data_IF_667677538730
#
_entry.id   IF_667677538730
#
_cell.length_a   1.000
_cell.length_b   1.000
_cell.length_c   1.000
_cell.angle_alpha   90.00
_cell.angle_beta   90.00
_cell.angle_gamma   90.00
#
_symmetry.space_group_name_H-M   'P 1'
#
loop_
_entity.id
_entity.type
_entity.pdbx_description
1 polymer ?
#
# COMPACT_ATOMS: atom_id res chain seq x y z
N UNK A 1 8.94 27.09 -15.88
CA UNK A 1 10.13 27.93 -15.86
C UNK A 1 10.56 28.09 -14.78
N UNK A 2 11.87 27.65 -15.48
CA UNK A 2 13.72 28.04 -14.45
C UNK A 2 13.78 29.23 -14.65
N UNK A 3 14.13 29.80 -13.45
CA UNK A 3 14.27 30.95 -13.57
C UNK A 3 16.12 31.26 -13.37
N UNK A 4 16.77 32.10 -14.16
CA UNK A 4 17.97 32.34 -14.48
C UNK A 4 18.44 33.40 -13.34
N UNK A 5 19.26 33.13 -12.78
CA UNK A 5 20.00 33.98 -11.74
C UNK A 5 20.18 35.49 -12.28
N UNK A 6 18.86 36.53 -11.93
CA UNK A 6 18.78 38.18 -12.84
C UNK A 6 17.71 38.05 -12.82
N UNK A 7 16.59 37.33 -12.83
CA UNK A 7 14.81 37.55 -13.08
C UNK A 7 14.53 38.20 -11.83
N UNK A 8 14.31 39.28 -12.13
CA UNK A 8 13.20 39.86 -10.75
C UNK A 8 12.13 39.63 -10.48
N UNK A 9 11.53 38.52 -11.09
CA UNK A 9 9.80 38.23 -11.19
C UNK A 9 10.22 36.49 -10.82
N UNK A 10 9.82 36.17 -9.42
CA UNK A 10 9.73 34.69 -9.25
C UNK A 10 8.54 34.58 -8.59
N UNK A 11 7.04 34.90 -9.41
CA UNK A 11 5.97 34.87 -9.12
C UNK A 11 5.31 35.41 -11.12
N UNK A 12 4.91 33.46 -10.82
CA UNK A 12 3.77 33.56 -12.02
C UNK A 12 2.44 34.16 -11.45
N UNK A 13 1.88 35.32 -10.99
CA UNK A 13 0.70 35.75 -11.06
C UNK A 13 0.00 35.89 -12.13
N UNK A 14 -1.11 35.17 -11.80
CA UNK A 14 -2.27 35.60 -13.27
C UNK A 14 -2.94 36.54 -13.32
N UNK A 15 -3.46 37.29 -14.11
CA UNK A 15 -4.03 38.81 -14.21
C UNK A 15 -5.24 38.68 -13.29
N UNK A 16 -5.28 39.73 -12.58
CA UNK A 16 -6.44 40.12 -11.66
C UNK A 16 -7.83 39.14 -12.02
N UNK A 17 -8.12 39.18 -13.47
CA UNK A 17 -9.36 38.39 -14.30
C UNK A 17 -9.18 37.14 -14.06
N UNK A 18 -8.37 36.69 -14.20
CA UNK A 18 -7.65 35.31 -14.27
C UNK A 18 -7.81 34.31 -12.79
N UNK A 19 -7.41 35.15 -12.00
CA UNK A 19 -7.32 34.97 -10.52
C UNK A 19 -8.62 35.03 -10.07
N UNK A 20 -9.89 35.62 -10.18
CA UNK A 20 -10.80 35.46 -10.28
C UNK A 20 -11.87 34.50 -10.56
N UNK A 21 -11.75 34.01 -12.43
CA UNK A 21 -11.87 32.70 -12.49
C UNK A 21 -11.48 31.23 -11.69
N UNK A 22 -10.33 31.44 -11.92
CA UNK A 22 -9.87 30.42 -10.81
C UNK A 22 -10.17 30.42 -9.28
N UNK A 23 -10.54 31.32 -8.51
CA UNK A 23 -11.14 30.65 -7.25
C UNK A 23 -12.11 30.63 -7.80
N UNK A 24 -13.58 31.01 -8.54
CA UNK A 24 -14.62 30.75 -8.80
C UNK A 24 -14.68 28.96 -9.23
N UNK A 25 -13.82 28.88 -10.23
CA UNK A 25 -13.73 27.15 -10.38
C UNK A 25 -12.94 26.49 -9.26
N UNK A 26 -12.11 27.01 -8.52
CA UNK A 26 -11.88 26.60 -6.97
C UNK A 26 -13.26 25.73 -6.27
N UNK A 27 -13.91 27.12 -5.78
CA UNK A 27 -14.83 26.69 -5.46
C UNK A 27 -16.42 25.59 -5.82
N UNK A 28 -16.41 26.12 -7.28
CA UNK A 28 -17.46 25.06 -8.09
C UNK A 28 -16.61 23.71 -7.86
N UNK A 29 -15.34 23.49 -7.95
CA UNK A 29 -15.08 21.76 -8.03
C UNK A 29 -15.18 21.39 -6.45
N UNK A 30 -15.28 22.36 -5.21
CA UNK A 30 -14.71 22.00 -4.00
C UNK A 30 -16.43 21.55 -3.58
N UNK A 31 -17.58 22.23 -3.92
CA UNK A 31 -19.12 22.51 -4.19
C UNK A 31 -19.10 20.81 -4.67
N UNK A 32 -19.10 20.71 -5.80
CA UNK A 32 -18.67 19.02 -6.20
C UNK A 32 -18.07 18.14 -5.81
N UNK A 33 -17.01 18.22 -5.17
CA UNK A 33 -16.13 17.38 -4.64
C UNK A 33 -17.64 16.86 -3.26
N UNK A 34 -18.01 17.39 -2.93
CA UNK A 34 -18.72 17.45 -1.45
C UNK A 34 -19.86 16.87 -1.65
N UNK A 35 -20.40 17.19 -3.09
CA UNK A 35 -21.84 15.94 -3.54
C UNK A 35 -21.66 14.96 -3.58
N UNK A 36 -20.30 14.85 -4.72
CA UNK A 36 -20.05 13.47 -5.05
C UNK A 36 -19.62 12.47 -3.68
N UNK A 37 -19.13 13.08 -2.98
CA UNK A 37 -18.39 12.26 -1.73
C UNK A 37 -19.72 11.68 -0.68
N UNK A 38 -21.13 12.84 -0.54
CA UNK A 38 -21.97 12.19 0.22
C UNK A 38 -22.80 10.96 -1.15
N UNK A 39 -23.14 11.31 -1.94
CA UNK A 39 -23.25 10.16 -3.07
C UNK A 39 -22.83 9.06 -3.12
N UNK A 40 -21.35 8.57 -3.44
CA UNK A 40 -20.31 7.80 -2.90
C UNK A 40 -20.85 6.77 -1.53
N UNK A 41 -20.90 7.73 -0.35
CA UNK A 41 -21.21 6.96 0.68
C UNK A 41 -22.60 6.25 0.71
N UNK A 42 -23.43 6.91 0.17
CA UNK A 42 -24.88 6.76 0.10
C UNK A 42 -24.70 4.80 -0.65
N UNK A 43 -24.26 5.43 -1.98
CA UNK A 43 -23.42 3.91 -2.72
C UNK A 43 -23.15 2.95 -2.02
N UNK A 44 -22.14 3.36 -1.14
CA UNK A 44 -20.85 2.27 0.06
C UNK A 44 -21.83 2.11 0.81
N UNK A 45 -23.11 2.48 0.90
CA UNK A 45 -23.78 2.08 2.24
C UNK A 45 -24.64 1.05 1.77
N UNK A 46 -25.31 1.04 0.82
CA UNK A 46 -25.98 0.17 0.24
C UNK A 46 -25.63 -1.57 -0.44
N UNK A 47 -23.87 -0.69 -0.93
CA UNK A 47 -23.14 -2.38 -1.21
C UNK A 47 -23.09 -2.93 0.03
N UNK A 48 -22.77 -2.27 1.00
CA UNK A 48 -22.59 -2.72 2.31
C UNK A 48 -23.34 -4.00 2.73
N UNK A 49 -24.69 -3.04 3.02
CA UNK A 49 -26.01 -4.26 3.21
C UNK A 49 -26.17 -5.15 2.66
N UNK A 50 -25.82 -4.79 1.14
CA UNK A 50 -26.06 -6.20 0.36
C UNK A 50 -25.15 -7.13 0.34
N UNK A 51 -23.79 -6.93 0.51
CA UNK A 51 -22.97 -7.91 1.33
C UNK A 51 -23.70 -8.54 2.47
N UNK A 52 -24.22 -7.63 3.45
CA UNK A 52 -24.51 -8.40 4.84
C UNK A 52 -25.49 -9.55 4.12
N UNK A 53 -26.88 -9.05 3.14
CA UNK A 53 -27.62 -9.88 2.75
C UNK A 53 -27.01 -11.64 1.99
N UNK A 54 -25.96 -11.20 1.40
CA UNK A 54 -25.35 -12.18 0.53
C UNK A 54 -24.60 -13.13 1.65
N UNK A 55 -23.65 -12.81 2.86
CA UNK A 55 -23.57 -13.44 3.59
C UNK A 55 -24.47 -14.32 4.64
N UNK A 56 -25.82 -13.79 4.92
CA UNK A 56 -26.98 -13.85 5.37
C UNK A 56 -26.98 -15.45 4.53
N UNK A 57 -27.14 -14.80 3.60
CA UNK A 57 -27.87 -16.40 2.38
C UNK A 57 -27.36 -17.02 2.46
N UNK A 58 -25.70 -17.37 2.61
CA UNK A 58 -24.68 -18.05 2.47
C UNK A 58 -24.64 -18.30 3.57
N UNK A 59 -24.75 -18.38 4.73
CA UNK A 59 -24.43 -19.22 5.96
C UNK A 59 -25.67 -19.66 6.46
N UNK A 60 -26.83 -19.57 5.54
CA UNK A 60 -27.70 -20.64 5.87
C UNK A 60 -27.76 -22.00 5.65
N UNK A 61 -27.59 -22.95 6.79
CA UNK A 61 -26.72 -23.82 6.91
C UNK A 61 -27.53 -24.95 5.53
N UNK A 62 -27.33 -24.97 4.66
CA UNK A 62 -27.90 -25.79 3.53
C UNK A 62 -27.48 -27.68 3.75
N UNK A 63 -27.92 -28.20 4.64
CA UNK A 63 -28.12 -29.49 5.75
C UNK A 63 -29.22 -30.52 4.68
N UNK A 64 -30.26 -30.26 3.63
CA UNK A 64 -30.47 -30.57 2.68
C UNK A 64 -30.39 -31.42 2.14
N UNK A 65 -29.48 -32.15 1.80
CA UNK A 65 -28.57 -32.50 0.65
C UNK A 65 -29.60 -34.28 0.16
N UNK A 66 -30.84 -34.29 0.63
CA UNK A 66 -32.04 -35.55 0.49
C UNK A 66 -32.13 -35.52 -0.97
N UNK A 67 -32.06 -34.67 -1.76
CA UNK A 67 -32.08 -34.55 -3.38
C UNK A 67 -31.27 -35.43 -3.87
N UNK A 68 -30.04 -35.62 -3.23
CA UNK A 68 -28.41 -36.04 -3.42
C UNK A 68 -28.64 -37.85 -3.77
N UNK A 69 -29.94 -37.64 -2.85
CA UNK A 69 -29.75 -39.66 -2.36
C UNK A 69 -31.00 -39.59 -3.34
N UNK A 70 -32.20 -39.22 -4.15
CA UNK A 70 -32.81 -40.07 -4.77
C UNK A 70 -32.98 -40.21 -6.09
N UNK A 71 -31.89 -40.16 -6.53
CA UNK A 71 -31.76 -41.13 -7.71
C UNK A 71 -30.57 -42.15 -7.73
N UNK A 72 -30.74 -43.01 -6.57
CA UNK A 72 -30.09 -44.42 -6.56
C UNK A 72 -31.58 -44.99 -7.19
N UNK A 73 -31.15 -45.91 -8.23
CA UNK A 73 -32.15 -46.96 -9.05
C UNK A 73 -32.16 -48.17 -8.12
N UNK A 74 -32.48 -48.52 -6.78
CA UNK A 74 -32.35 -49.86 -5.90
C UNK A 74 -32.95 -50.07 -4.90
N UNK A 75 -33.85 -49.01 -4.44
CA UNK A 75 -34.82 -49.17 -3.81
C UNK A 75 -36.55 -49.13 -3.94
N UNK A 76 -36.78 -49.27 -4.87
CA UNK A 76 -38.56 -49.51 -5.13
C UNK A 76 -39.11 -50.34 -4.54
N UNK A 77 -39.03 -50.39 -3.25
CA UNK A 77 -40.38 -51.03 -2.09
C UNK A 77 -39.88 -50.90 -1.04
N UNK A 78 -40.51 -49.54 -0.47
CA UNK A 78 -41.17 -49.51 0.98
C UNK A 78 -41.26 -47.92 0.50
N UNK A 79 -42.83 -48.18 0.19
CA UNK A 79 -43.51 -46.39 -0.37
C UNK A 79 -44.53 -46.09 1.36
N UNK A 80 -43.62 -45.19 1.96
CA UNK A 80 -44.30 -44.68 3.46
C UNK A 80 -45.04 -43.57 2.62
N UNK A 81 -46.49 -43.32 3.40
CA UNK A 81 -46.88 -42.24 3.00
C UNK A 81 -47.20 -41.17 3.43
N UNK A 82 -45.74 -40.86 4.23
CA UNK A 82 -45.68 -39.54 5.36
C UNK A 82 -44.61 -38.71 4.60
N UNK A 83 -44.53 -38.15 3.87
CA UNK A 83 -43.39 -36.69 3.84
C UNK A 83 -44.15 -36.27 2.74
N UNK A 84 -45.21 -35.54 2.27
CA UNK A 84 -45.52 -34.64 1.29
C UNK A 84 -45.12 -33.49 1.91
N UNK A 85 -44.24 -33.01 2.30
CA UNK A 85 -44.22 -31.26 2.55
C UNK A 85 -42.98 -30.32 2.60
N UNK A 86 -41.76 -31.71 2.34
CA UNK A 86 -40.61 -30.79 2.08
C UNK A 86 -40.14 -29.90 0.56
N UNK A 87 -40.53 -28.96 0.48
CA UNK A 87 -39.89 -28.21 -0.51
C UNK A 87 -39.47 -28.76 -1.92
N UNK A 88 -40.80 -28.36 -3.15
CA UNK A 88 -40.03 -28.77 -4.51
C UNK A 88 -39.39 -28.00 -5.04
N UNK A 89 -38.49 -28.65 -6.10
CA UNK A 89 -37.60 -28.28 -6.79
C UNK A 89 -37.69 -27.10 -7.71
N UNK A 90 -38.85 -26.65 -7.70
CA UNK A 90 -38.98 -24.38 -8.02
C UNK A 90 -38.58 -24.06 -6.93
N UNK A 91 -38.82 -23.99 -5.86
CA UNK A 91 -37.90 -23.42 -4.65
C UNK A 91 -36.98 -23.49 -4.76
N UNK A 92 -35.86 -24.63 -4.96
CA UNK A 92 -34.49 -24.29 -4.85
C UNK A 92 -33.90 -23.26 -5.99
N UNK A 93 -34.19 -23.63 -6.78
CA UNK A 93 -34.02 -23.19 -8.49
C UNK A 93 -34.40 -21.58 -8.50
N UNK A 94 -35.55 -21.08 -7.69
CA UNK A 94 -36.11 -19.81 -7.50
C UNK A 94 -34.81 -19.12 -6.34
N UNK A 95 -34.21 -19.95 -5.19
CA UNK A 95 -33.34 -19.48 -4.22
C UNK A 95 -32.15 -18.87 -4.68
N UNK A 96 -31.72 -19.79 -5.52
CA UNK A 96 -30.18 -19.64 -6.77
C UNK A 96 -30.42 -18.55 -7.40
N UNK A 97 -31.56 -18.26 -7.71
CA UNK A 97 -31.91 -17.58 -9.15
C UNK A 97 -31.79 -16.16 -7.97
N UNK A 98 -32.13 -15.77 -6.84
CA UNK A 98 -32.63 -14.64 -6.14
C UNK A 98 -31.26 -14.17 -5.77
N UNK A 99 -30.46 -15.77 -5.25
CA UNK A 99 -29.14 -15.22 -4.79
C UNK A 99 -28.20 -14.56 -5.78
N UNK A 100 -28.30 -15.08 -7.31
CA UNK A 100 -27.86 -14.92 -8.12
C UNK A 100 -27.79 -13.07 -8.36
N UNK A 101 -28.99 -13.16 -8.40
CA UNK A 101 -30.08 -11.42 -8.77
C UNK A 101 -29.30 -10.50 -7.40
N UNK A 102 -29.26 -10.86 -6.03
CA UNK A 102 -28.22 -10.37 -5.16
C UNK A 102 -26.71 -9.63 -5.82
N UNK A 103 -26.17 -10.89 -5.86
CA UNK A 103 -24.70 -10.93 -6.12
C UNK A 103 -24.25 -10.06 -7.00
N UNK A 104 -25.24 -10.07 -8.39
CA UNK A 104 -24.86 -9.02 -9.64
C UNK A 104 -25.56 -7.63 -9.32
N UNK A 105 -26.41 -7.45 -7.90
CA UNK A 105 -26.63 -5.71 -7.36
C UNK A 105 -25.24 -5.66 -6.80
N UNK A 106 -24.54 -6.16 -5.60
CA UNK A 106 -23.46 -6.14 -5.42
C UNK A 106 -22.65 -5.61 -5.89
N UNK A 107 -22.17 -6.43 -7.42
CA UNK A 107 -21.00 -5.95 -7.78
C UNK A 107 -21.51 -5.05 -8.86
N UNK A 108 -22.84 -4.94 -9.31
CA UNK A 108 -22.99 -3.20 -9.68
C UNK A 108 -22.85 -2.10 -9.01
N UNK A 109 -23.13 -2.33 -7.66
CA UNK A 109 -22.98 -0.95 -6.53
C UNK A 109 -21.33 -1.12 -6.40
N UNK A 110 -20.76 -2.25 -5.97
CA UNK A 110 -19.40 -2.02 -6.02
C UNK A 110 -18.34 -1.32 -7.64
N UNK A 111 -19.11 -1.44 -8.25
CA UNK A 111 -18.67 -0.89 -9.74
C UNK A 111 -18.73 0.81 -9.82
N UNK A 112 -20.30 1.09 -9.67
CA UNK A 112 -20.27 2.59 -9.38
C UNK A 112 -19.94 3.16 -8.08
N UNK A 113 -19.68 2.33 -6.95
CA UNK A 113 -19.08 2.77 -6.03
C UNK A 113 -16.90 3.44 -6.48
N UNK A 114 -16.51 2.53 -6.89
CA UNK A 114 -15.37 2.37 -8.01
C UNK A 114 -15.46 3.49 -8.65
N UNK A 115 -15.72 3.55 -9.26
CA UNK A 115 -16.06 4.53 -10.48
C UNK A 115 -16.48 5.76 -9.75
N UNK A 116 -17.30 6.23 -8.96
CA UNK A 116 -17.78 7.86 -8.01
C UNK A 116 -16.03 7.27 -7.06
N UNK A 117 -15.50 7.27 -6.68
CA UNK A 117 -14.35 6.90 -6.12
C UNK A 117 -12.56 7.71 -7.36
N UNK A 118 -12.79 6.71 -8.06
CA UNK A 118 -11.49 7.19 -9.55
C UNK A 118 -12.13 8.97 -9.53
N UNK A 119 -13.58 9.30 -9.65
CA UNK A 119 -14.10 10.33 -10.22
C UNK A 119 -13.44 11.63 -9.15
N UNK A 120 -13.80 11.07 -7.28
CA UNK A 120 -13.54 12.18 -6.70
C UNK A 120 -11.87 11.70 -6.36
N UNK A 121 -11.39 11.37 -6.83
CA UNK A 121 -10.13 11.77 -6.39
C UNK A 121 -9.05 12.08 -7.89
N UNK A 122 -9.96 12.25 -8.94
CA UNK A 122 -9.06 13.14 -10.27
C UNK A 122 -9.43 14.60 -9.73
N UNK A 123 -10.88 14.57 -9.42
CA UNK A 123 -11.25 15.99 -9.26
C UNK A 123 -10.74 16.62 -7.95
N UNK A 124 -10.12 15.81 -6.91
CA UNK A 124 -9.54 16.24 -5.62
C UNK A 124 -8.16 16.65 -6.16
N UNK A 125 -7.55 16.03 -6.85
CA UNK A 125 -6.37 16.37 -7.40
C UNK A 125 -6.30 17.48 -8.59
N UNK A 126 -7.38 17.76 -9.21
CA UNK A 126 -7.78 19.03 -9.82
C UNK A 126 -7.54 20.38 -8.94
N UNK A 127 -8.56 20.27 -7.90
CA UNK A 127 -8.84 21.11 -6.94
C UNK A 127 -7.43 21.68 -5.84
N UNK A 128 -6.74 20.49 -6.27
CA UNK A 128 -5.45 20.43 -5.36
C UNK A 128 -4.21 21.30 -5.80
N UNK A 129 -4.30 21.37 -7.06
CA UNK A 129 -3.31 21.61 -7.98
C UNK A 129 -4.01 23.47 -7.87
N UNK A 130 -5.31 23.64 -8.49
CA UNK A 130 -5.59 25.29 -8.63
C UNK A 130 -5.32 25.48 -7.12
N UNK A 131 -5.79 25.49 -6.60
CA UNK A 131 -5.40 25.52 -5.05
C UNK A 131 -4.21 25.96 -4.64
N UNK A 132 -3.22 25.11 -5.04
CA UNK A 132 -1.71 25.34 -5.25
C UNK A 132 -1.39 26.54 -6.17
N UNK A 133 -1.79 27.16 -7.40
CA UNK A 133 -1.70 28.20 -8.20
C UNK A 133 -2.55 29.31 -7.49
N UNK A 134 -3.05 29.18 -6.85
CA UNK A 134 -3.96 30.51 -5.64
C UNK A 134 -3.27 30.77 -4.85
N UNK A 135 -2.28 30.51 -3.80
CA UNK A 135 -1.73 30.13 -2.60
C UNK A 135 -0.64 31.07 -2.20
N UNK A 136 0.58 31.23 -3.62
CA UNK A 136 1.93 31.58 -3.78
C UNK A 136 1.85 33.09 -3.40
N UNK A 137 0.78 34.07 -2.81
CA UNK A 137 0.97 35.50 -2.50
C UNK A 137 0.71 35.62 -1.04
N UNK A 138 1.58 36.45 -0.26
CA UNK A 138 1.79 36.56 1.27
C UNK A 138 1.81 35.78 1.96
N UNK A 139 3.39 35.57 2.58
CA UNK A 139 3.49 36.48 4.05
C UNK A 139 3.71 35.17 4.92
N UNK A 140 5.25 34.87 5.22
CA UNK A 140 5.90 34.47 6.33
C UNK A 140 5.61 34.05 7.50
N UNK A 141 6.37 33.36 8.03
CA UNK A 141 6.90 33.04 9.16
C UNK A 141 5.72 32.17 10.67
N UNK A 142 5.16 31.52 10.93
CA UNK A 142 5.05 30.77 12.24
C UNK A 142 4.27 29.14 12.59
N UNK A 143 5.10 28.26 12.87
CA UNK A 143 4.62 27.47 13.84
C UNK A 143 3.27 26.55 13.59
N UNK A 144 3.08 25.41 13.30
CA UNK A 144 2.13 24.32 13.54
C UNK A 144 1.16 24.41 13.11
N UNK A 145 0.83 23.79 11.80
CA UNK A 145 -0.44 22.59 11.99
C UNK A 145 -1.19 21.88 10.30
N UNK A 146 -0.57 20.90 10.28
CA UNK A 146 -0.92 20.01 9.46
C UNK A 146 -1.02 20.12 8.00
N UNK A 147 -0.10 20.33 6.88
CA UNK A 147 0.05 19.57 5.98
C UNK A 147 0.67 18.31 5.72
N UNK A 148 -0.59 17.41 5.14
CA UNK A 148 -0.70 16.05 4.59
C UNK A 148 0.20 15.75 3.26
N UNK A 149 0.96 16.23 2.80
CA UNK A 149 0.82 15.45 1.00
C UNK A 149 -0.03 14.77 0.74
N UNK A 150 -0.16 14.09 -0.12
CA UNK A 150 -0.99 13.18 -0.78
C UNK A 150 0.71 12.53 -1.20
N UNK A 151 1.51 12.12 -0.72
CA UNK A 151 2.03 10.84 -0.52
C UNK A 151 1.01 10.32 0.14
N UNK A 152 0.95 8.57 -0.46
CA UNK A 152 0.40 7.46 -0.08
C UNK A 152 0.90 7.52 1.09
N UNK A 153 0.11 7.97 2.40
CA UNK A 153 0.71 7.73 3.40
C UNK A 153 0.18 5.76 3.42
N UNK A 154 1.34 5.57 3.56
CA UNK A 154 1.25 3.48 4.04
C UNK A 154 0.10 3.33 5.07
N UNK A 155 -0.68 3.24 4.20
CA UNK A 155 -1.71 2.83 5.87
C UNK A 155 -0.93 2.23 6.89
N UNK A 156 -0.76 2.32 8.08
CA UNK A 156 -0.41 2.55 9.25
C UNK A 156 -1.06 0.90 9.85
N UNK A 157 -0.65 0.01 8.75
CA UNK A 157 -1.05 -1.62 9.30
C UNK A 157 -0.06 -2.22 8.71
N UNK A 158 0.94 -1.48 7.84
CA UNK A 158 2.28 -2.43 8.15
C UNK A 158 3.46 -1.62 8.44
N UNK A 159 4.04 -2.09 9.11
CA UNK A 159 5.68 -2.30 9.99
C UNK A 159 6.52 -2.49 9.40
N UNK A 160 6.50 -2.41 8.18
CA UNK A 160 7.58 -2.58 7.16
C UNK A 160 6.80 -2.20 6.16
N UNK A 161 7.80 -1.23 5.16
CA UNK A 161 7.52 -1.29 3.87
C UNK A 161 7.55 -1.70 3.00
N UNK A 162 6.38 -2.38 1.94
CA UNK A 162 6.41 -2.94 0.92
C UNK A 162 8.18 -3.11 0.22
N UNK A 163 8.43 -2.51 -0.65
CA UNK A 163 10.02 -2.19 -1.07
C UNK A 163 10.83 -2.92 -0.20
N UNK A 164 10.89 -2.81 1.29
CA UNK A 164 11.70 -3.00 2.24
C UNK A 164 11.83 -4.58 1.98
N UNK A 165 10.22 -4.96 2.65
CA UNK A 165 10.08 -6.31 2.70
C UNK A 165 10.00 -7.20 1.82
N UNK A 166 9.66 -7.22 0.09
CA UNK A 166 9.60 -7.82 -1.01
C UNK A 166 11.10 -7.73 -1.63
N UNK A 167 12.39 -6.58 -1.03
CA UNK A 167 13.46 -6.93 -1.63
C UNK A 167 13.94 -8.08 -0.48
N UNK A 168 14.05 -7.62 0.29
CA UNK A 168 14.45 -8.46 1.32
C UNK A 168 14.39 -9.95 1.16
N UNK A 169 12.65 -10.18 1.19
CA UNK A 169 12.13 -11.30 0.90
C UNK A 169 12.83 -12.38 -0.14
N UNK A 170 12.98 -11.49 -1.40
CA UNK A 170 13.35 -12.09 -2.19
C UNK A 170 14.96 -12.30 -2.43
N UNK A 171 15.63 -11.06 -1.66
CA UNK A 171 16.78 -11.87 -1.86
C UNK A 171 16.95 -13.10 -0.79
N UNK A 172 16.12 -12.67 0.05
CA UNK A 172 16.81 -13.97 1.51
C UNK A 172 16.21 -15.68 0.90
N UNK A 173 15.74 -15.69 -0.44
CA UNK A 173 15.11 -16.69 -0.58
C UNK A 173 15.81 -17.10 -1.96
N UNK A 174 16.64 -16.41 -3.08
CA UNK A 174 17.11 -16.57 -4.23
C UNK A 174 18.68 -16.36 -3.96
N UNK A 175 19.10 -15.28 -3.38
CA UNK A 175 20.09 -14.28 -3.53
C UNK A 175 21.47 -14.49 -2.30
N UNK A 176 21.21 -15.44 -1.05
CA UNK A 176 21.99 -15.82 -0.44
C UNK A 176 23.31 -15.93 -0.79
N UNK A 177 23.52 -16.67 -1.64
CA UNK A 177 24.83 -17.51 -2.19
C UNK A 177 25.30 -16.62 -3.43
N UNK A 178 24.60 -15.39 -3.88
CA UNK A 178 25.09 -14.30 -5.10
C UNK A 178 26.37 -13.46 -4.51
N UNK A 179 27.32 -13.88 -4.66
CA UNK A 179 28.93 -13.57 -5.09
C UNK A 179 28.59 -11.71 -5.33
N UNK A 180 28.98 -11.13 -4.17
CA UNK A 180 29.04 -9.28 -4.20
C UNK A 180 27.51 -8.99 -4.14
N UNK A 181 27.00 -9.41 -3.10
CA UNK A 181 25.48 -8.92 -3.29
C UNK A 181 25.59 -7.89 -2.05
N UNK A 182 25.05 -6.94 -2.81
CA UNK A 182 24.85 -5.56 -2.02
C UNK A 182 26.41 -4.77 -2.73
N UNK A 183 27.32 -5.43 -2.99
CA UNK A 183 28.85 -4.31 -3.39
C UNK A 183 28.77 -4.29 -4.92
N UNK A 184 28.16 -5.23 -5.80
CA UNK A 184 28.32 -5.29 -7.11
C UNK A 184 27.22 -4.23 -7.25
N UNK A 185 26.96 -3.33 -8.43
CA UNK A 185 26.39 -2.60 -8.81
C UNK A 185 25.55 -3.24 -9.93
N UNK A 186 23.86 -3.43 -10.10
CA UNK A 186 23.03 -3.84 -10.80
C UNK A 186 22.92 -3.10 -12.09
N UNK A 187 22.05 -3.03 -12.54
CA UNK A 187 21.81 -2.18 -14.30
C UNK A 187 21.11 -1.21 -13.59
N UNK A 188 21.65 -0.08 -14.35
CA UNK A 188 20.65 1.24 -13.10
C UNK A 188 19.33 1.21 -14.35
N UNK A 189 19.04 0.57 -15.65
CA UNK A 189 17.87 0.69 -16.20
C UNK A 189 16.89 -0.19 -15.18
N UNK A 190 17.03 -1.07 -14.77
CA UNK A 190 16.76 -2.11 -14.03
C UNK A 190 16.06 -1.86 -12.67
N UNK A 191 17.20 -1.28 -11.99
CA UNK A 191 16.89 -0.54 -10.86
C UNK A 191 15.88 0.32 -10.88
N UNK A 192 15.63 1.39 -12.05
CA UNK A 192 14.97 2.70 -12.14
C UNK A 192 13.24 1.62 -12.30
N UNK A 193 13.62 0.84 -13.26
CA UNK A 193 12.13 -0.02 -13.88
C UNK A 193 11.82 -0.40 -12.43
N UNK A 194 12.37 -1.47 -11.22
CA UNK A 194 11.65 -2.11 -10.42
C UNK A 194 11.22 -0.90 -9.31
N UNK A 195 11.98 0.37 -9.10
CA UNK A 195 11.46 1.79 -8.34
C UNK A 195 10.16 1.91 -8.78
N UNK A 196 10.51 2.39 -10.32
CA UNK A 196 9.16 3.09 -10.56
C UNK A 196 7.76 2.13 -10.77
N UNK A 197 8.11 0.87 -10.56
CA UNK A 197 7.00 -0.28 -10.59
C UNK A 197 6.48 -0.14 -8.65
N UNK A 198 7.47 -0.18 -7.51
CA UNK A 198 6.79 0.14 -6.61
C UNK A 198 6.27 1.43 -6.12
N UNK A 199 6.74 2.46 -6.86
CA UNK A 199 6.12 4.15 -6.64
C UNK A 199 4.60 3.97 -7.52
N UNK A 200 4.44 3.17 -8.79
CA UNK A 200 3.02 2.78 -9.17
C UNK A 200 1.81 2.06 -8.28
N UNK A 201 2.39 1.54 -7.08
CA UNK A 201 1.89 0.63 -6.39
C UNK A 201 1.94 -0.82 -6.59
N UNK A 202 2.31 -1.57 -7.26
CA UNK A 202 3.20 -2.86 -7.90
C UNK A 202 3.99 -3.30 -7.21
N UNK A 203 4.18 -4.54 -6.94
CA UNK A 203 5.29 -5.32 -6.45
C UNK A 203 5.93 -6.22 -7.95
N UNK A 204 6.77 -5.88 -8.47
CA UNK A 204 7.28 -6.40 -9.50
C UNK A 204 8.31 -7.52 -8.62
N UNK A 205 8.13 -8.06 -7.70
CA UNK A 205 8.91 -9.09 -6.90
C UNK A 205 7.79 -10.03 -5.92
N UNK A 206 6.78 -9.87 -6.06
CA UNK A 206 5.72 -10.65 -5.53
C UNK A 206 5.50 -12.22 -6.07
N UNK A 207 5.94 -12.37 -7.30
CA UNK A 207 5.80 -13.51 -7.80
C UNK A 207 7.52 -14.41 -7.48
N UNK A 208 7.57 -15.77 -7.74
CA UNK A 208 8.84 -16.73 -7.59
C UNK A 208 9.32 -16.43 -8.83
N UNK A 209 9.25 -15.80 -10.08
CA UNK A 209 10.00 -15.40 -11.23
C UNK A 209 11.73 -15.27 -10.86
N UNK A 210 12.27 -15.82 -11.38
CA UNK A 210 13.78 -15.21 -11.10
C UNK A 210 14.30 -14.38 -12.53
N UNK A 211 13.36 -13.65 -12.96
CA UNK A 211 13.50 -12.58 -14.20
C UNK A 211 14.50 -11.29 -13.69
N UNK A 212 14.31 -10.93 -12.32
CA UNK A 212 15.30 -9.87 -12.64
C UNK A 212 16.90 -10.39 -12.31
N UNK A 213 17.60 -9.27 -11.91
CA UNK A 213 19.04 -9.30 -11.54
C UNK A 213 19.25 -9.18 -10.13
N UNK A 214 19.65 -10.25 -9.35
CA UNK A 214 19.95 -9.87 -8.01
C UNK A 214 21.15 -8.74 -7.79
N UNK A 215 21.83 -8.03 -8.23
CA UNK A 215 22.44 -6.89 -8.48
C UNK A 215 21.61 -5.81 -8.07
N UNK A 216 20.66 -5.76 -9.37
CA UNK A 216 19.38 -4.70 -9.53
C UNK A 216 18.56 -4.93 -8.79
N UNK A 217 18.02 -5.94 -7.51
CA UNK A 217 16.89 -5.83 -6.53
C UNK A 217 18.06 -5.40 -5.08
N UNK A 218 19.01 -5.73 -4.92
CA UNK A 218 19.97 -5.36 -3.78
C UNK A 218 20.46 -3.70 -4.31
N UNK A 219 20.48 -3.34 -5.75
CA UNK A 219 20.44 -1.78 -6.26
C UNK A 219 19.10 -1.10 -5.34
N UNK A 220 17.66 -1.42 -5.80
CA UNK A 220 16.44 -1.08 -5.24
C UNK A 220 16.44 -1.08 -3.93
N UNK A 221 16.57 -1.54 -3.25
CA UNK A 221 16.65 -1.54 -1.92
C UNK A 221 17.82 -0.30 -0.99
N UNK A 222 19.06 -0.25 -1.78
CA UNK A 222 20.32 0.73 -1.30
C UNK A 222 19.40 1.66 -1.78
N UNK A 223 18.59 2.17 -2.83
CA UNK A 223 18.01 3.44 -3.13
C UNK A 223 17.41 3.84 -2.16
N UNK A 224 16.41 2.78 -1.92
CA UNK A 224 15.14 2.90 -1.47
C UNK A 224 15.68 3.95 0.10
N UNK A 225 16.65 3.07 1.28
CA UNK A 225 17.32 3.73 2.11
C UNK A 225 18.13 5.25 2.04
N UNK A 226 18.64 5.08 0.99
CA UNK A 226 19.13 6.42 0.52
C UNK A 226 18.02 7.90 0.35
N UNK A 227 17.23 7.57 -0.26
CA UNK A 227 16.25 8.02 -0.73
C UNK A 227 15.13 8.76 0.13
N UNK A 228 15.21 8.22 1.46
CA UNK A 228 14.38 8.54 2.65
C UNK A 228 14.37 10.04 3.12
N UNK A 229 13.39 10.64 2.86
CA UNK A 229 13.20 11.81 3.77
C UNK A 229 13.75 12.29 5.20
N UNK A 230 13.47 11.04 5.85
CA UNK A 230 14.49 10.78 6.91
C UNK A 230 15.46 9.99 6.97
N UNK A 231 16.41 9.99 7.39
CA UNK A 231 17.90 8.80 7.04
C UNK A 231 17.34 8.04 8.08
N UNK A 232 17.57 6.73 7.79
CA UNK A 232 17.77 5.68 8.65
C UNK A 232 18.45 6.08 10.00
N UNK A 233 19.44 6.60 9.74
CA UNK A 233 20.38 7.32 11.00
C UNK A 233 20.27 8.39 10.67
N UNK A 234 19.49 9.26 11.56
CA UNK A 234 19.39 10.72 11.27
C UNK A 234 20.74 11.16 12.33
N UNK A 235 20.99 12.07 11.32
CA UNK A 235 22.56 13.26 11.83
C UNK A 235 22.74 13.63 13.29
N UNK A 236 21.71 14.01 14.12
CA UNK A 236 21.32 14.18 15.13
C UNK A 236 21.99 12.84 16.45
N UNK A 237 21.94 11.90 15.95
CA UNK A 237 22.74 10.58 16.36
C UNK A 237 23.88 10.45 16.02
N UNK A 238 24.35 10.76 15.37
CA UNK A 238 25.77 10.59 14.57
C UNK A 238 26.33 11.10 15.50
N UNK A 239 26.81 11.72 15.95
CA UNK A 239 28.22 11.91 17.33
C UNK A 239 28.06 10.87 18.78
N UNK A 240 26.83 10.79 19.00
CA UNK A 240 26.70 9.85 20.17
C UNK A 240 26.91 8.36 19.60
N UNK A 241 26.60 7.89 17.80
CA UNK A 241 26.84 6.86 17.44
C UNK A 241 28.58 6.93 17.61
N UNK A 242 29.05 7.78 17.04
CA UNK A 242 30.92 7.76 16.58
C UNK A 242 31.20 7.82 18.07
N UNK A 243 31.24 8.51 19.19
CA UNK A 243 31.70 8.10 20.47
C UNK A 243 31.34 6.88 20.81
N UNK A 244 30.57 5.96 20.46
CA UNK A 244 30.60 4.48 20.67
C UNK A 244 31.15 3.51 20.45
N UNK A 245 32.06 3.79 18.74
CA UNK A 245 33.02 3.08 18.02
C UNK A 245 34.05 3.51 18.84
N UNK A 246 34.61 4.68 19.72
CA UNK A 246 35.41 4.61 20.39
C UNK A 246 36.00 4.07 21.60
N UNK A 247 34.94 2.93 21.66
CA UNK A 247 34.78 2.14 23.16
C UNK A 247 35.21 1.21 22.74
N UNK A 248 36.35 0.46 23.93
CA UNK A 248 37.08 -0.55 23.93
C UNK A 248 35.84 -1.84 24.33
N UNK A 249 35.36 -1.42 25.36
CA UNK A 249 34.02 -2.87 26.28
C UNK A 249 33.07 -2.90 25.33
N UNK A 250 33.09 -4.10 24.38
CA UNK A 250 32.22 -4.45 24.24
C UNK A 250 30.45 -4.33 24.14
N UNK A 251 30.62 -4.61 25.53
CA UNK A 251 29.41 -4.86 26.22
C UNK A 251 29.12 -3.67 26.77
N UNK A 252 29.77 -2.32 26.73
CA UNK A 252 29.51 -0.95 27.41
C UNK A 252 28.90 -0.33 26.16
N UNK A 253 29.61 -0.42 25.07
CA UNK A 253 29.63 0.01 23.66
C UNK A 253 28.08 -0.45 23.16
N UNK A 254 27.78 -1.95 23.29
CA UNK A 254 26.00 -2.07 22.94
C UNK A 254 25.02 -1.60 24.15
N UNK A 255 25.55 -1.48 25.15
CA UNK A 255 24.60 -0.35 26.08
C UNK A 255 24.29 0.92 25.65
N UNK A 256 25.29 1.15 25.41
CA UNK A 256 25.41 2.72 24.95
C UNK A 256 24.93 2.86 23.39
N UNK A 257 24.59 1.72 22.28
CA UNK A 257 24.12 2.30 20.98
C UNK A 257 23.02 1.91 21.53
N UNK A 258 22.92 1.27 21.88
CA UNK A 258 20.95 0.85 22.26
C UNK A 258 20.69 1.77 22.96
N UNK A 259 20.82 2.64 24.23
CA UNK A 259 20.62 4.09 24.59
C UNK A 259 20.72 4.91 23.50
N UNK A 260 21.28 5.15 22.31
CA UNK A 260 21.30 5.91 21.56
C UNK A 260 19.75 5.93 20.58
N UNK A 261 20.15 4.74 20.00
CA UNK A 261 19.07 3.75 19.50
C UNK A 261 17.62 4.46 19.55
N UNK A 262 17.16 4.29 20.79
CA UNK A 262 16.19 4.17 22.02
C UNK A 262 15.35 5.48 21.80
N UNK A 263 16.35 6.55 21.16
CA UNK A 263 15.67 8.12 20.76
C UNK A 263 15.31 8.00 19.54
N UNK A 264 15.02 7.25 18.80
CA UNK A 264 14.34 6.75 17.43
C UNK A 264 12.82 6.81 17.80
N UNK A 265 12.30 7.42 16.14
CA UNK A 265 10.81 6.37 16.65
C UNK A 265 10.94 5.00 16.14
N UNK A 266 9.66 4.48 17.09
CA UNK A 266 9.46 3.10 16.93
C UNK A 266 9.22 2.60 15.30
N UNK A 267 8.92 3.32 14.37
CA UNK A 267 8.85 2.88 13.22
C UNK A 267 10.19 2.38 12.75
N UNK A 268 11.48 3.67 12.84
CA UNK A 268 12.83 3.07 12.06
C UNK A 268 13.32 2.12 12.89
N UNK A 269 12.88 1.54 14.36
CA UNK A 269 13.90 0.89 14.81
C UNK A 269 13.09 -0.46 14.37
N UNK A 270 12.04 -0.88 14.13
CA UNK A 270 11.11 -2.16 13.49
C UNK A 270 11.96 -1.96 12.50
N UNK A 271 12.19 -1.21 11.37
CA UNK A 271 12.57 -1.46 9.93
C UNK A 271 14.60 -1.80 10.22
N UNK A 272 15.28 -0.95 11.65
CA UNK A 272 16.28 -1.70 11.75
C UNK A 272 16.70 -2.68 11.88
N UNK A 273 15.53 -3.11 12.78
CA UNK A 273 15.96 -4.43 13.45
C UNK A 273 15.31 -5.39 12.35
N UNK A 274 14.38 -5.43 11.40
CA UNK A 274 14.30 -6.09 9.66
C UNK A 274 15.64 -6.75 9.02
N UNK A 275 16.29 -5.19 9.11
CA UNK A 275 17.52 -4.87 8.34
C UNK A 275 17.82 -5.74 8.87
N UNK A 276 18.93 -4.96 10.16
CA UNK A 276 19.96 -5.68 10.36
C UNK A 276 20.08 -7.82 10.83
N UNK A 277 18.61 -8.05 11.07
CA UNK A 277 18.63 -9.52 11.38
C UNK A 277 18.68 -9.68 9.97
N UNK A 278 18.24 -9.54 8.77
CA UNK A 278 18.37 -9.83 7.50
C UNK A 278 20.09 -9.85 7.03
N UNK A 279 20.54 -8.51 7.23
CA UNK A 279 22.05 -8.57 6.87
C UNK A 279 22.96 -9.32 8.27
N UNK A 280 22.27 -10.04 9.25
CA UNK A 280 23.66 -10.88 9.97
C UNK A 280 22.87 -12.21 9.33
N UNK A 281 21.83 -12.40 8.86
CA UNK A 281 21.67 -13.60 7.94
C UNK A 281 22.41 -13.87 6.76
N UNK A 282 22.17 -12.72 5.99
CA UNK A 282 23.07 -13.17 4.57
C UNK A 282 24.94 -13.46 5.10
N UNK A 283 24.79 -12.73 6.32
CA UNK A 283 26.58 -12.42 6.02
C UNK A 283 26.79 -14.53 7.30
N UNK A 284 26.03 -15.24 7.35
CA UNK A 284 26.23 -16.75 7.15
C UNK A 284 26.72 -17.21 6.25
N UNK A 285 26.24 -16.88 5.17
CA UNK A 285 26.46 -17.46 3.70
C UNK A 285 27.90 -16.70 3.21
N UNK A 286 28.99 -16.31 4.11
CA UNK A 286 29.95 -15.41 3.36
C UNK A 286 30.84 -15.94 2.81
N UNK A 287 30.78 -17.50 3.16
CA UNK A 287 31.53 -18.29 2.25
C UNK A 287 31.57 -18.65 0.78
N UNK A 288 30.31 -17.98 0.52
CA UNK A 288 29.37 -18.44 -0.47
C UNK A 288 29.47 -16.88 -1.40
N UNK A 289 28.88 -15.84 -0.76
CA UNK A 289 28.63 -14.47 -1.73
C UNK A 289 29.63 -13.63 -1.28
N UNK A 290 30.41 -13.88 -0.28
CA UNK A 290 31.90 -12.61 -0.08
C UNK A 290 31.66 -11.74 0.81
N UNK A 291 30.71 -11.98 1.51
CA UNK A 291 29.96 -10.61 2.05
C UNK A 291 30.23 -10.81 3.95
N UNK A 292 31.31 -9.96 4.34
CA UNK A 292 31.15 -10.21 5.47
C UNK A 292 31.17 -8.87 6.51
N UNK A 293 30.75 -9.21 7.70
CA UNK A 293 30.05 -8.17 8.27
C UNK A 293 31.23 -7.12 8.84
N UNK A 294 32.60 -6.95 8.23
CA UNK A 294 33.45 -6.28 8.84
C UNK A 294 34.60 -5.38 7.59
#
# INVERSE_FOLDING_TARGET
>A
FQPHMGDMASQLCAQQPVQSELVQRCQQLQSRLSTLKIENEEVKKTMEATLQTIQDIVTVEDFDVSDCFQYSNSMESVKSTVSETFMSKPSIAKRRANQQETEQFYFTKMKEYLEGRNLITKLQAKHDLLQKTLGESQRTDCSLARRSSTVRKQDSSQAIPLVVESCIRFISRHGLQHEGIFRVSGSQVEVNDIKNAFERGEDPLAGDQNDHDMDSIAGVLKLYFRGLEHPLFPKDIFHDLMACVTMDNLQERALHIRKVLLVLPKTTLIIMRYLFAFLNHLSQFSEENMMDPY
#
